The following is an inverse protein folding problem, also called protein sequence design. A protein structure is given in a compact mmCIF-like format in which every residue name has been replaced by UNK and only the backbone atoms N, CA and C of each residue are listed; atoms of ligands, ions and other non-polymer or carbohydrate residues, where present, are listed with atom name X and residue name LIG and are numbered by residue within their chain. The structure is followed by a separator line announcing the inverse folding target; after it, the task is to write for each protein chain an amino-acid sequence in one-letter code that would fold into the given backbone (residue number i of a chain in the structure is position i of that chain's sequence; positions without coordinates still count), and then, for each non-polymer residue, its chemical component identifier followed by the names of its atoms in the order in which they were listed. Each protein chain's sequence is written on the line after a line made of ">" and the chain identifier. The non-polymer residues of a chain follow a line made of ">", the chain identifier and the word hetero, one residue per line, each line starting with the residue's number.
data_IF_345854846869
#
_entry.id   IF_345854846869
#
_cell.length_a   1.000
_cell.length_b   1.000
_cell.length_c   1.000
_cell.angle_alpha   90.00
_cell.angle_beta   90.00
_cell.angle_gamma   90.00
#
_symmetry.space_group_name_H-M   'P 1'
#
loop_
_entity.id
_entity.type
_entity.pdbx_description
1 polymer ?
#
# COMPACT_ATOMS: atom_id res chain seq x y z
N UNK A 1 -5.55 -4.96 -3.91
CA UNK A 1 -5.84 -3.98 -3.83
C UNK A 1 -7.45 -3.20 -3.95
N UNK A 2 -8.35 -3.57 -4.23
CA UNK A 2 -9.83 -2.58 -4.58
C UNK A 2 -9.83 -2.13 -3.18
N UNK A 3 -10.22 -3.26 -2.18
CA UNK A 3 -10.58 -3.18 -0.95
C UNK A 3 -9.64 -2.23 -0.10
N UNK A 4 -8.30 -1.84 -0.37
CA UNK A 4 -7.28 -1.11 0.45
C UNK A 4 -7.56 0.49 -0.15
N UNK A 5 -7.79 0.57 -1.67
CA UNK A 5 -8.27 1.58 -2.07
C UNK A 5 -9.74 2.49 -2.33
N UNK A 6 -10.43 1.23 -1.60
CA UNK A 6 -12.55 1.80 -1.32
C UNK A 6 -11.76 2.22 0.60
N UNK A 7 -11.56 1.84 1.27
CA UNK A 7 -11.59 1.53 2.81
C UNK A 7 -11.20 3.30 2.80
N UNK A 8 -12.29 4.12 3.71
CA UNK A 8 -12.71 5.49 4.27
C UNK A 8 -11.62 5.98 5.30
N UNK A 9 -10.33 4.98 5.87
CA UNK A 9 -9.75 4.99 7.12
C UNK A 9 -8.44 5.33 6.42
N UNK A 10 -7.65 4.99 5.08
CA UNK A 10 -6.55 4.52 4.43
C UNK A 10 -6.52 6.23 3.25
N UNK A 11 -8.02 6.98 3.26
CA UNK A 11 -8.41 8.32 2.24
C UNK A 11 -6.99 9.18 2.31
N UNK A 12 -6.17 9.56 1.92
CA UNK A 12 -4.96 10.65 2.03
C UNK A 12 -5.16 11.83 2.82
N UNK A 13 -6.93 12.20 2.11
CA UNK A 13 -7.55 13.57 3.14
C UNK A 13 -7.60 12.92 4.67
N UNK A 14 -7.57 12.28 4.93
CA UNK A 14 -7.99 11.94 6.40
C UNK A 14 -6.62 11.00 7.21
N UNK A 15 -5.44 10.41 6.22
CA UNK A 15 -4.29 9.83 6.67
C UNK A 15 -3.49 10.58 6.05
N UNK A 16 -2.73 11.55 5.64
CA UNK A 16 -1.86 12.17 4.36
C UNK A 16 -0.29 11.37 4.66
N UNK A 17 0.12 10.44 3.94
CA UNK A 17 1.42 9.86 4.30
C UNK A 17 2.16 11.36 4.66
N UNK A 18 3.29 10.48 5.57
CA UNK A 18 4.53 11.37 5.66
C UNK A 18 5.37 11.55 5.23
N UNK A 19 5.55 10.68 4.02
CA UNK A 19 6.54 10.48 2.81
C UNK A 19 5.68 11.09 1.32
N UNK A 20 6.81 10.71 0.18
CA UNK A 20 6.71 11.03 -0.68
C UNK A 20 5.98 10.10 -1.71
N UNK A 21 4.37 9.66 -1.74
CA UNK A 21 4.00 8.30 -2.22
C UNK A 21 4.48 8.13 -3.20
N UNK A 22 4.97 9.14 -4.26
CA UNK A 22 5.20 9.37 -5.74
C UNK A 22 6.62 8.35 -6.27
N UNK A 23 7.44 7.93 -4.86
CA UNK A 23 9.05 7.33 -4.96
C UNK A 23 8.61 5.87 -4.05
N UNK A 24 7.47 5.39 -3.79
CA UNK A 24 6.79 4.79 -3.24
C UNK A 24 7.79 3.29 -3.78
N UNK A 25 7.88 2.79 -4.13
CA UNK A 25 8.03 1.18 -4.85
C UNK A 25 7.71 -0.07 -4.12
N UNK A 26 6.54 -0.58 -4.61
CA UNK A 26 6.06 -1.86 -4.20
C UNK A 26 6.22 -3.20 -5.00
N UNK A 27 5.65 -4.15 -4.85
CA UNK A 27 6.08 -5.12 -5.78
C UNK A 27 5.45 -6.16 -4.93
N UNK A 28 4.24 -7.30 -5.71
CA UNK A 28 4.06 -8.66 -4.70
C UNK A 28 4.81 -9.76 -5.29
N UNK A 29 5.38 -10.68 -4.45
CA UNK A 29 6.29 -11.53 -4.56
C UNK A 29 5.65 -12.89 -3.99
N UNK A 30 6.06 -13.79 -4.78
CA UNK A 30 5.62 -15.50 -4.62
C UNK A 30 6.43 -15.68 -3.53
N UNK A 31 6.29 -17.26 -2.87
CA UNK A 31 7.05 -17.83 -1.65
C UNK A 31 7.51 -18.67 -2.45
N UNK A 32 9.01 -18.77 -2.84
CA UNK A 32 9.46 -19.95 -3.95
C UNK A 32 10.07 -21.29 -3.05
N UNK A 33 10.20 -20.51 -2.10
CA UNK A 33 10.86 -21.70 -0.90
C UNK A 33 10.02 -22.02 0.64
N UNK A 34 9.77 -23.13 1.09
CA UNK A 34 9.42 -23.15 2.16
C UNK A 34 10.22 -23.87 3.24
N UNK A 35 11.00 -24.24 4.16
CA UNK A 35 11.26 -25.18 5.25
C UNK A 35 10.08 -25.81 6.42
#
# INVERSE_FOLDING_TARGET
>A
MPRIMDDPRLQPDVNPMPFDGKRLIYGGFETVVME
#
